data_IF_708262742579
#
_entry.id   IF_708262742579
#
_cell.length_a   1.000
_cell.length_b   1.000
_cell.length_c   1.000
_cell.angle_alpha   90.00
_cell.angle_beta   90.00
_cell.angle_gamma   90.00
#
_symmetry.space_group_name_H-M   'P 1'
#
loop_
_entity.id
_entity.type
_entity.pdbx_description
1 polymer ?
#
# COMPACT_ATOMS: atom_id res chain seq x y z
N UNK A 1 15.45 -5.06 -3.98
CA UNK A 1 14.15 -4.73 -4.08
C UNK A 1 14.14 -3.21 -3.62
N UNK A 2 13.13 -2.52 -4.20
CA UNK A 2 12.77 -1.45 -3.46
C UNK A 2 11.40 -1.42 -2.09
N UNK A 3 11.55 -0.27 -1.94
CA UNK A 3 10.11 -0.29 -0.88
C UNK A 3 9.07 0.33 -1.29
N UNK A 4 8.05 -0.19 -1.45
CA UNK A 4 6.56 0.49 -2.32
C UNK A 4 5.71 1.54 -1.25
N UNK A 5 5.20 2.42 -1.25
CA UNK A 5 4.17 2.60 -0.43
C UNK A 5 2.87 2.66 -1.75
N UNK A 6 1.50 1.88 -1.26
CA UNK A 6 0.41 1.97 -1.90
C UNK A 6 -0.53 2.53 -1.61
N UNK A 7 -1.00 3.68 -1.93
CA UNK A 7 -2.39 3.59 -1.39
C UNK A 7 -3.82 3.71 -2.15
N UNK A 8 -4.40 3.44 -1.79
CA UNK A 8 -6.18 2.87 -2.81
C UNK A 8 -6.99 3.36 -2.36
N UNK A 9 -7.79 4.15 -2.81
CA UNK A 9 -9.39 4.63 -1.92
C UNK A 9 -10.28 3.97 -2.62
N UNK A 10 -11.50 3.53 -2.13
CA UNK A 10 -12.76 2.95 -2.17
C UNK A 10 -13.98 2.87 -1.61
N UNK A 11 -15.10 2.87 -2.36
CA UNK A 11 -16.25 3.06 -1.32
C UNK A 11 -16.55 2.34 -0.20
N UNK A 12 -17.47 2.97 0.82
CA UNK A 12 -17.40 2.09 1.98
C UNK A 12 -18.45 0.34 1.64
N UNK A 13 -19.17 0.44 0.36
CA UNK A 13 -19.40 -0.53 -0.71
C UNK A 13 -18.70 -1.35 -1.24
N UNK A 14 -17.67 -0.81 -1.21
CA UNK A 14 -16.41 -1.64 -1.97
C UNK A 14 -15.59 -2.41 -0.24
N UNK A 15 -15.49 -1.98 0.73
CA UNK A 15 -14.80 -2.53 1.62
C UNK A 15 -14.84 -3.85 1.73
N UNK A 16 -15.15 -4.92 2.12
CA UNK A 16 -15.91 -6.15 2.02
C UNK A 16 -15.14 -6.53 1.08
N UNK A 17 -15.12 -6.41 -0.39
CA UNK A 17 -14.78 -7.16 -1.34
C UNK A 17 -12.98 -6.86 -1.45
N UNK A 18 -12.75 -5.39 -1.02
CA UNK A 18 -11.45 -5.13 -1.07
C UNK A 18 -10.88 -6.11 -0.19
N UNK A 19 -11.05 -6.22 1.14
CA UNK A 19 -10.43 -6.91 2.40
C UNK A 19 -10.55 -8.27 1.68
N UNK A 20 -11.52 -9.46 0.98
CA UNK A 20 -11.79 -10.34 0.73
C UNK A 20 -11.01 -10.80 -0.11
N UNK A 21 -10.47 -9.73 -1.32
CA UNK A 21 -9.55 -10.14 -2.49
C UNK A 21 -8.09 -9.88 -1.25
N UNK A 22 -7.54 -8.98 -1.13
CA UNK A 22 -6.43 -8.15 -0.09
C UNK A 22 -5.98 -9.87 0.61
N UNK A 23 -7.22 -10.57 1.46
CA UNK A 23 -6.80 -11.93 2.19
C UNK A 23 -6.34 -12.96 1.04
N UNK A 24 -7.26 -13.08 0.07
CA UNK A 24 -6.94 -13.69 -1.13
C UNK A 24 -4.99 -13.96 -2.11
N UNK A 25 -5.21 -12.49 -1.84
CA UNK A 25 -3.62 -12.44 -2.30
C UNK A 25 -2.32 -12.86 -1.59
N UNK A 26 -2.89 -13.15 -0.37
CA UNK A 26 -2.21 -13.90 0.75
C UNK A 26 -2.28 -12.95 2.42
N UNK A 27 -1.78 -14.11 2.70
CA UNK A 27 -1.49 -12.74 4.70
C UNK A 27 -0.17 -12.04 4.99
N UNK A 28 0.53 -12.08 3.54
CA UNK A 28 2.25 -10.98 4.11
C UNK A 28 1.05 -9.95 3.55
N UNK A 29 0.07 -9.89 2.67
CA UNK A 29 0.45 -8.49 2.09
C UNK A 29 -1.17 -7.81 2.87
N UNK A 30 -1.95 -8.78 3.57
CA UNK A 30 -2.92 -8.23 4.76
C UNK A 30 -1.90 -7.62 5.94
N UNK A 31 -1.11 -8.99 6.20
CA UNK A 31 -0.47 -8.24 7.71
C UNK A 31 0.33 -6.68 7.13
N UNK A 32 0.60 -6.38 6.53
CA UNK A 32 1.66 -4.98 5.79
C UNK A 32 0.47 -4.11 5.42
N UNK A 33 -0.43 -4.48 5.47
CA UNK A 33 -1.91 -3.54 4.51
C UNK A 33 -3.13 -2.44 6.10
N UNK A 34 -3.04 -1.32 6.52
CA UNK A 34 -3.61 -0.69 7.07
C UNK A 34 -4.88 0.00 6.65
N UNK A 35 -5.84 0.13 7.18
CA UNK A 35 -7.09 0.08 6.49
C UNK A 35 -7.66 1.19 7.75
N UNK A 36 -8.08 2.04 6.95
CA UNK A 36 -9.00 3.49 7.44
C UNK A 36 -10.32 3.08 8.11
N UNK A 37 -10.98 2.35 6.93
CA UNK A 37 -12.31 1.83 7.22
C UNK A 37 -13.07 1.87 8.54
N UNK A 38 -12.63 1.32 9.42
CA UNK A 38 -13.14 1.53 11.06
C UNK A 38 -13.38 2.69 11.15
N UNK A 39 -12.83 3.83 10.70
CA UNK A 39 -12.27 5.18 11.31
C UNK A 39 -12.99 6.21 10.21
N UNK A 40 -13.76 5.91 9.36
CA UNK A 40 -14.36 6.60 8.37
C UNK A 40 -13.95 6.66 7.00
N UNK A 41 -12.41 6.69 7.28
CA UNK A 41 -11.68 7.02 6.08
C UNK A 41 -11.31 5.86 5.11
N UNK A 42 -11.80 5.80 3.76
CA UNK A 42 -12.42 4.49 3.02
C UNK A 42 -11.05 4.52 2.22
N UNK A 43 -9.77 4.37 2.48
CA UNK A 43 -8.51 4.27 1.78
C UNK A 43 -7.99 3.00 2.31
N UNK A 44 -6.82 2.22 2.25
CA UNK A 44 -5.93 1.54 2.54
C UNK A 44 -5.08 1.58 2.13
N UNK A 45 -3.38 1.43 2.99
CA UNK A 45 -2.06 1.78 2.70
C UNK A 45 -1.42 0.47 2.84
N UNK A 46 -0.18 -0.09 2.40
CA UNK A 46 -0.03 -1.01 2.00
C UNK A 46 1.62 -0.50 1.80
N UNK A 47 2.66 -1.03 2.67
CA UNK A 47 4.39 -1.41 2.45
C UNK A 47 4.85 -2.35 2.21
N UNK A 48 5.15 -2.71 0.94
CA UNK A 48 6.27 -3.61 0.58
C UNK A 48 7.06 -3.52 -0.06
N UNK A 49 7.83 -4.63 -0.06
CA UNK A 49 9.14 -4.92 -1.03
C UNK A 49 8.61 -5.38 -2.19
N UNK A 50 8.98 -4.57 -3.53
CA UNK A 50 8.87 -4.87 -4.42
C UNK A 50 10.22 -4.79 -5.63
N UNK A 51 10.23 -5.55 -6.91
CA UNK A 51 11.28 -5.27 -8.04
C UNK A 51 10.91 -3.94 -8.95
N UNK A 52 9.56 -3.84 -9.02
CA UNK A 52 9.09 -2.67 -9.52
C UNK A 52 7.68 -2.65 -9.52
N UNK A 53 6.73 -1.04 -9.74
CA UNK A 53 5.56 -0.69 -9.53
C UNK A 53 5.05 -2.09 -9.43
N UNK A 54 4.88 -2.28 -11.00
CA UNK A 54 4.21 -3.32 -11.72
C UNK A 54 4.33 -4.27 -10.78
N UNK A 55 5.20 -4.97 -10.18
CA UNK A 55 4.94 -5.76 -9.35
C UNK A 55 4.39 -5.54 -8.05
N UNK A 56 4.32 -4.48 -7.45
CA UNK A 56 4.09 -3.59 -6.15
C UNK A 56 2.08 -3.77 -6.52
N UNK A 57 1.56 -3.00 -7.55
CA UNK A 57 0.31 -3.21 -7.98
C UNK A 57 -0.52 -4.70 -7.72
N UNK A 58 0.15 -5.37 -8.27
CA UNK A 58 -0.22 -7.31 -7.73
C UNK A 58 -0.65 -7.33 -6.62
N UNK A 59 -0.34 -6.66 -5.26
CA UNK A 59 -0.60 -6.34 -3.95
C UNK A 59 -2.41 -6.07 -3.66
N UNK A 60 -2.40 -5.21 -4.63
CA UNK A 60 -3.42 -3.99 -4.75
C UNK A 60 -5.08 -4.62 -5.10
N UNK A 61 -6.18 -5.00 -4.90
CA UNK A 61 -7.47 -5.65 -5.03
C UNK A 61 -7.72 -5.47 -7.07
N UNK A 62 -8.16 -6.25 -7.92
CA UNK A 62 -7.83 -5.70 -9.18
C UNK A 62 -9.03 -4.62 -9.68
N UNK A 63 -10.27 -4.75 -8.96
CA UNK A 63 -11.43 -3.60 -9.04
C UNK A 63 -10.69 -2.03 -8.78
N UNK A 64 -9.40 -2.13 -7.98
CA UNK A 64 -9.10 -0.88 -7.30
C UNK A 64 -7.89 -0.40 -8.01
N UNK A 65 -7.14 -1.48 -8.92
CA UNK A 65 -5.84 -0.65 -9.54
C UNK A 65 -5.63 0.31 -10.37
N UNK A 66 -6.67 0.83 -10.69
CA UNK A 66 -6.48 2.00 -11.90
C UNK A 66 -6.91 3.09 -10.62
N UNK A 67 -7.19 3.12 -9.62
CA UNK A 67 -7.32 3.82 -8.30
C UNK A 67 -6.12 3.85 -7.78
N UNK A 68 -5.15 3.30 -7.44
CA UNK A 68 -3.89 2.81 -6.56
C UNK A 68 -3.06 3.93 -7.11
N UNK A 69 -2.11 4.70 -6.37
CA UNK A 69 -1.04 5.41 -6.03
C UNK A 69 0.08 4.62 -5.67
N UNK A 70 1.11 4.00 -6.20
CA UNK A 70 2.07 3.83 -5.84
C UNK A 70 3.29 4.94 -6.10
N UNK A 71 3.98 4.60 -4.62
CA UNK A 71 5.43 5.75 -4.53
C UNK A 71 6.30 4.48 -3.96
N UNK A 72 7.52 4.83 -4.75
CA UNK A 72 8.51 4.12 -4.09
C UNK A 72 9.49 5.39 -3.14
N UNK A 73 9.39 4.74 -1.60
CA UNK A 73 9.97 4.98 -0.60
C UNK A 73 11.20 4.48 0.28
N UNK A 74 11.58 5.41 1.33
CA UNK A 74 12.68 4.68 1.67
C UNK A 74 12.70 4.82 3.20
N UNK A 75 13.36 4.68 4.27
CA UNK A 75 12.92 5.57 5.36
C UNK A 75 15.08 5.66 5.81
N UNK A 76 14.78 7.18 6.43
CA UNK A 76 15.93 7.82 6.22
C UNK A 76 16.44 7.84 7.69
N UNK A 77 17.47 6.72 7.92
CA UNK A 77 18.25 7.41 9.24
C UNK A 77 18.99 8.71 9.60
N UNK A 78 19.10 8.74 11.16
CA UNK A 78 19.19 10.19 11.38
C UNK A 78 20.78 11.09 10.79
N UNK A 79 21.82 9.80 9.85
CA UNK A 79 22.74 10.22 9.86
C UNK A 79 21.76 10.60 8.39
N UNK A 80 21.88 9.94 7.36
CA UNK A 80 21.59 10.64 5.83
C UNK A 80 20.49 11.96 5.87
N UNK A 81 19.57 12.15 7.26
CA UNK A 81 18.71 13.39 7.18
C UNK A 81 19.95 14.95 7.53
N UNK A 82 20.89 14.50 8.60
CA UNK A 82 22.15 15.57 8.64
C UNK A 82 23.06 15.60 7.53
N UNK A 83 22.82 14.44 6.29
CA UNK A 83 23.73 14.97 5.50
C UNK A 83 23.02 15.80 4.06
N UNK A 84 21.66 15.60 4.25
CA UNK A 84 20.38 16.26 2.91
C UNK A 84 20.43 17.87 3.46
N UNK A 85 20.86 18.30 4.91
CA UNK A 85 20.70 19.61 4.95
C UNK A 85 21.76 20.47 5.15
N UNK A 86 23.49 19.94 4.34
CA UNK A 86 24.43 20.24 4.25
C UNK A 86 24.72 20.90 2.62
#
# INVERSE_FOLDING_TARGET
>A
MSKFLIQVSHTPQECSEAMDEVSRKGSDVMEKTYWGCHFGEHTSWTIIDASSESEALRSVPNMLQDRAEIIEVEQLTPEQVRQAHQ
#
